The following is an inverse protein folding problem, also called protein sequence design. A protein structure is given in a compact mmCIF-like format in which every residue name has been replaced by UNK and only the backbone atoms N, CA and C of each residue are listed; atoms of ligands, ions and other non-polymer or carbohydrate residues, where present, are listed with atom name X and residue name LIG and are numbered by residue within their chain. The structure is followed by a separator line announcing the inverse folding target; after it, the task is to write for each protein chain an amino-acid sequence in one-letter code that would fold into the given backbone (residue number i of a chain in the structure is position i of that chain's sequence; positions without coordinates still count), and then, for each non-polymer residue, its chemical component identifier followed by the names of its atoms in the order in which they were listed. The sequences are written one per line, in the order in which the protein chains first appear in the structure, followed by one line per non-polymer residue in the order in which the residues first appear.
data_IF_495159697988
#
_entry.id   IF_495159697988
#
_cell.length_a   1.000
_cell.length_b   1.000
_cell.length_c   1.000
_cell.angle_alpha   90.00
_cell.angle_beta   90.00
_cell.angle_gamma   90.00
#
_symmetry.space_group_name_H-M   'P 1'
#
loop_
_entity.id
_entity.type
_entity.pdbx_description
1 polymer ?
#
# COMPACT_ATOMS: atom_id res chain seq x y z
N UNK A 1 -26.40 -28.48 25.96
CA UNK A 1 -26.11 -27.20 25.09
C UNK A 1 -25.22 -26.25 25.63
N UNK A 2 -24.43 -27.12 25.40
CA UNK A 2 -22.40 -26.33 25.86
C UNK A 2 -21.36 -26.73 24.81
N UNK A 3 -21.77 -26.72 23.40
CA UNK A 3 -20.54 -27.07 22.18
C UNK A 3 -20.89 -25.78 21.19
N UNK A 4 -21.03 -25.31 21.09
CA UNK A 4 -20.97 -23.92 20.13
C UNK A 4 -20.41 -22.84 20.42
N UNK A 5 -20.14 -22.47 20.86
CA UNK A 5 -19.35 -20.83 21.54
C UNK A 5 -17.64 -21.05 21.77
N UNK A 6 -16.97 -22.58 21.62
CA UNK A 6 -15.47 -22.17 21.37
C UNK A 6 -15.11 -22.78 20.34
N UNK A 7 -15.84 -22.38 18.80
CA UNK A 7 -15.12 -22.80 17.93
C UNK A 7 -15.39 -21.49 16.88
N UNK A 8 -15.83 -20.31 17.28
CA UNK A 8 -15.80 -18.87 17.19
C UNK A 8 -14.53 -18.08 17.83
N UNK A 9 -14.05 -18.38 18.87
CA UNK A 9 -13.32 -17.70 19.61
C UNK A 9 -11.94 -18.07 19.05
N UNK A 10 -11.53 -19.25 18.85
CA UNK A 10 -10.04 -19.54 18.30
C UNK A 10 -9.86 -18.68 16.75
N UNK A 11 -10.51 -18.12 15.94
CA UNK A 11 -10.16 -17.67 14.82
C UNK A 11 -10.00 -15.99 14.89
N UNK A 12 -10.45 -15.35 16.10
CA UNK A 12 -10.37 -13.87 16.65
C UNK A 12 -8.79 -13.51 17.03
N UNK A 13 -7.91 -14.35 17.14
CA UNK A 13 -6.73 -14.73 17.76
C UNK A 13 -5.74 -14.04 17.25
N UNK A 14 -5.46 -15.05 15.62
CA UNK A 14 -4.58 -14.31 13.90
C UNK A 14 -5.41 -12.55 13.76
N UNK A 15 -5.83 -12.54 13.65
CA UNK A 15 -6.28 -10.94 13.75
C UNK A 15 -5.69 -9.84 14.47
N UNK A 16 -6.05 -10.14 15.66
CA UNK A 16 -5.56 -9.10 16.50
C UNK A 16 -3.56 -8.81 16.06
N UNK A 17 -2.92 -9.65 16.11
CA UNK A 17 -1.71 -9.15 15.35
C UNK A 17 -1.34 -8.84 14.50
N UNK A 18 -2.42 -8.76 13.22
CA UNK A 18 -2.13 -8.82 12.00
C UNK A 18 -2.74 -7.06 12.08
N UNK A 19 -3.39 -6.73 12.88
CA UNK A 19 -4.20 -5.20 12.65
C UNK A 19 -2.94 -4.26 13.68
N UNK A 20 -2.72 -5.03 14.33
CA UNK A 20 -1.25 -4.32 15.51
C UNK A 20 -0.10 -4.24 14.54
N UNK A 21 0.36 -5.20 13.80
CA UNK A 21 1.34 -4.92 12.45
C UNK A 21 1.11 -3.75 11.67
N UNK A 22 -0.33 -3.98 11.48
CA UNK A 22 -0.88 -3.17 10.05
C UNK A 22 -0.66 -1.46 10.53
N UNK A 23 -1.23 -1.34 11.68
CA UNK A 23 -1.24 -0.33 12.59
C UNK A 23 0.51 0.09 12.92
N UNK A 24 1.39 -0.32 13.16
CA UNK A 24 2.65 -0.13 13.54
C UNK A 24 3.55 0.27 12.16
N UNK A 25 3.44 -0.59 11.00
CA UNK A 25 3.51 -0.34 9.79
C UNK A 25 2.99 1.19 9.19
N UNK A 26 1.87 1.04 9.40
CA UNK A 26 1.41 2.53 8.61
C UNK A 26 1.42 3.87 9.58
N UNK A 27 2.08 3.66 11.17
CA UNK A 27 2.71 4.33 12.11
C UNK A 27 4.21 4.91 11.57
N UNK A 28 4.68 3.86 11.50
CA UNK A 28 6.38 3.78 11.18
C UNK A 28 5.89 4.74 9.76
N UNK A 29 5.52 4.12 8.78
CA UNK A 29 5.99 4.78 7.12
C UNK A 29 5.24 6.51 7.03
N UNK A 30 4.26 6.47 8.25
CA UNK A 30 3.47 7.95 8.43
C UNK A 30 4.31 9.15 8.92
N UNK A 31 5.18 8.43 9.96
CA UNK A 31 6.45 8.82 10.79
C UNK A 31 7.25 9.44 10.01
N UNK A 32 8.31 8.58 8.73
CA UNK A 32 9.09 8.75 7.49
C UNK A 32 8.31 10.10 6.86
N UNK A 33 6.74 10.02 6.49
CA UNK A 33 6.33 11.48 5.47
C UNK A 33 6.62 12.47 6.08
N UNK A 34 6.22 12.76 7.20
CA UNK A 34 5.82 13.81 7.82
C UNK A 34 6.81 14.97 8.22
N UNK A 35 8.57 14.64 8.56
CA UNK A 35 9.87 15.26 8.72
C UNK A 35 10.47 15.51 7.03
N UNK A 36 10.13 15.37 6.08
CA UNK A 36 10.82 15.60 4.68
C UNK A 36 10.29 16.90 3.33
N UNK A 37 11.87 17.90 3.61
CA UNK A 37 11.39 18.33 2.36
C UNK A 37 10.69 18.31 1.08
N UNK A 38 10.52 19.24 0.51
CA UNK A 38 9.49 19.06 -0.66
C UNK A 38 10.49 18.23 -2.01
N UNK A 39 11.88 18.75 -1.58
CA UNK A 39 12.21 17.90 -2.91
C UNK A 39 12.34 16.39 -2.80
N UNK A 40 12.51 15.54 -1.55
CA UNK A 40 11.96 14.10 -1.50
C UNK A 40 11.07 13.49 -1.59
N UNK A 41 10.17 14.55 -1.19
CA UNK A 41 8.60 14.21 -0.90
C UNK A 41 8.07 13.82 -2.11
N UNK A 42 8.28 14.21 -3.56
CA UNK A 42 8.04 14.21 -4.37
C UNK A 42 7.95 13.04 -5.26
N UNK A 43 9.03 11.86 -4.60
CA UNK A 43 9.71 10.53 -5.21
C UNK A 43 8.64 10.17 -4.26
N UNK A 44 8.68 10.27 -2.82
CA UNK A 44 8.01 9.34 -1.83
C UNK A 44 6.56 9.49 -2.31
N UNK A 45 5.96 10.56 -2.59
CA UNK A 45 4.41 10.70 -2.71
C UNK A 45 4.47 9.48 -3.83
N UNK A 46 4.97 9.61 -4.83
CA UNK A 46 4.80 9.08 -6.02
C UNK A 46 4.78 7.60 -5.85
N UNK A 47 5.83 7.07 -5.44
CA UNK A 47 6.11 5.60 -4.43
C UNK A 47 4.75 5.40 -3.67
N UNK A 48 4.33 6.07 -2.98
CA UNK A 48 2.77 5.91 -2.23
C UNK A 48 1.88 5.10 -3.07
N UNK A 49 1.38 6.07 -4.07
CA UNK A 49 0.49 6.38 -4.76
C UNK A 49 0.81 5.06 -6.22
N UNK A 50 1.94 4.88 -6.32
CA UNK A 50 2.00 3.47 -7.51
C UNK A 50 1.64 2.05 -6.74
N UNK A 51 2.26 2.29 -5.43
CA UNK A 51 1.63 0.92 -4.69
C UNK A 51 0.40 0.88 -3.85
N UNK A 52 -0.60 2.07 -3.93
CA UNK A 52 -1.63 2.05 -4.49
C UNK A 52 -2.66 1.86 -5.36
N UNK A 53 -2.14 2.43 -6.39
CA UNK A 53 -2.84 1.81 -7.99
C UNK A 53 -2.22 0.26 -8.19
N UNK A 54 -1.44 -0.44 -7.66
CA UNK A 54 -1.37 -1.55 -8.09
C UNK A 54 -1.77 -2.90 -7.15
N UNK A 55 -2.02 -1.93 -5.63
CA UNK A 55 -3.22 -3.05 -4.87
C UNK A 55 -4.65 -2.79 -5.47
N UNK A 56 -4.67 -1.62 -5.70
CA UNK A 56 -6.47 -1.54 -6.18
C UNK A 56 -6.67 -2.37 -7.30
N UNK A 57 -5.56 -2.16 -8.51
CA UNK A 57 -5.52 -3.19 -9.53
C UNK A 57 -6.08 -4.63 -8.71
N UNK A 58 -4.92 -5.45 -8.00
CA UNK A 58 -5.22 -6.52 -7.62
C UNK A 58 -6.30 -6.74 -6.48
N UNK A 59 -7.28 -5.85 -6.18
CA UNK A 59 -8.04 -6.30 -5.53
C UNK A 59 -9.48 -6.50 -6.82
N UNK A 60 -9.18 -5.39 -7.23
CA UNK A 60 -10.09 -4.87 -8.27
C UNK A 60 -9.99 -6.65 -9.65
N UNK A 61 -8.91 -7.37 -9.71
CA UNK A 61 -9.10 -8.25 -10.41
C UNK A 61 -9.35 -9.30 -10.07
N UNK A 62 -9.07 -9.69 -8.02
CA UNK A 62 -9.65 -10.63 -7.82
C UNK A 62 -11.14 -10.30 -7.63
N UNK A 63 -11.42 -9.62 -7.33
CA UNK A 63 -13.31 -9.61 -7.29
C UNK A 63 -13.55 -9.97 -8.74
N UNK A 64 -12.88 -10.07 -9.47
CA UNK A 64 -13.83 -9.68 -11.48
C UNK A 64 -14.61 -8.85 -11.61
N UNK A 65 -14.43 -7.54 -10.87
CA UNK A 65 -15.44 -6.19 -11.26
C UNK A 65 -14.56 -5.18 -12.22
N UNK A 66 -13.65 -5.54 -12.34
CA UNK A 66 -13.17 -5.06 -13.56
C UNK A 66 -13.01 -5.54 -14.56
N UNK A 67 -13.64 -4.53 -15.55
CA UNK A 67 -13.14 -5.18 -17.44
C UNK A 67 -11.91 -5.13 -17.18
N UNK A 68 -11.20 -5.78 -18.96
CA UNK A 68 -10.27 -5.91 -18.95
C UNK A 68 -8.99 -5.02 -19.27
N UNK A 69 -9.65 -3.54 -19.88
CA UNK A 69 -9.15 -2.80 -20.24
C UNK A 69 -8.46 -1.92 -18.77
N UNK A 70 -9.83 -1.77 -17.92
CA UNK A 70 -9.11 -0.82 -16.55
C UNK A 70 -8.17 -1.54 -16.22
N UNK A 71 -8.21 -3.04 -15.65
CA UNK A 71 -7.21 -3.60 -15.00
C UNK A 71 -5.28 -3.10 -15.43
N UNK A 72 -5.96 -3.41 -16.79
CA UNK A 72 -4.47 -3.16 -17.98
C UNK A 72 -4.09 -1.54 -17.50
N UNK A 73 -5.38 -0.82 -17.80
CA UNK A 73 -4.68 0.62 -17.32
C UNK A 73 -4.35 1.12 -15.89
N UNK A 74 -5.40 0.16 -15.07
CA UNK A 74 -4.53 1.00 -13.46
C UNK A 74 -3.43 0.05 -13.00
N UNK A 75 -3.37 -1.49 -13.58
CA UNK A 75 -2.03 -1.78 -13.67
C UNK A 75 -0.81 -1.31 -14.00
N UNK A 76 -0.74 -0.93 -15.10
CA UNK A 76 0.25 -0.03 -16.25
C UNK A 76 0.42 1.36 -15.36
N UNK A 77 -0.68 2.25 -15.07
CA UNK A 77 -0.59 3.92 -14.52
C UNK A 77 0.16 3.56 -13.16
N UNK A 78 -0.43 2.55 -12.15
CA UNK A 78 0.77 1.74 -11.04
C UNK A 78 1.52 1.71 -11.15
N UNK A 79 2.09 0.72 -12.15
CA UNK A 79 3.22 0.33 -12.49
C UNK A 79 4.45 1.55 -12.76
N UNK A 80 4.08 2.14 -13.73
CA UNK A 80 4.53 3.52 -14.23
C UNK A 80 4.88 4.33 -12.76
N UNK A 81 4.08 4.85 -12.32
CA UNK A 81 3.67 5.85 -10.86
C UNK A 81 4.88 5.28 -10.01
N UNK A 82 4.96 3.79 -10.10
CA UNK A 82 5.85 3.11 -8.59
C UNK A 82 7.57 3.75 -9.17
N UNK A 83 7.93 3.07 -10.57
CA UNK A 83 9.23 2.99 -10.94
C UNK A 83 9.21 4.85 -11.52
N UNK A 84 8.82 5.47 -11.40
CA UNK A 84 8.86 7.13 -11.45
C UNK A 84 9.18 7.62 -10.11
N UNK A 85 8.29 6.84 -9.00
CA UNK A 85 8.56 7.62 -8.02
C UNK A 85 9.92 7.26 -7.47
N UNK A 86 10.42 5.61 -7.50
CA UNK A 86 11.82 5.04 -7.04
C UNK A 86 12.73 5.86 -7.78
N UNK A 87 12.53 6.50 -8.92
CA UNK A 87 13.06 6.98 -10.22
C UNK A 87 13.46 8.53 -9.42
N UNK A 88 12.35 9.25 -8.48
CA UNK A 88 12.70 10.72 -8.49
C UNK A 88 13.18 10.76 -7.04
N UNK A 89 12.73 9.38 -6.32
CA UNK A 89 14.01 9.50 -4.90
C UNK A 89 15.48 9.54 -4.85
N UNK A 90 15.67 8.60 -6.06
CA UNK A 90 17.39 8.46 -6.08
C UNK A 90 17.72 9.72 -6.86
N UNK A 91 17.61 10.78 -7.36
CA UNK A 91 17.58 11.89 -8.20
C UNK A 91 17.68 13.08 -7.44
N UNK A 92 17.35 12.99 -5.85
CA UNK A 92 17.86 14.19 -5.29
C UNK A 92 19.02 13.98 -4.66
N UNK A 93 19.74 14.41 -5.20
CA UNK A 93 20.78 14.33 -4.76
C UNK A 93 21.08 15.84 -5.28
N UNK A 94 21.65 16.78 -4.26
CA UNK A 94 21.17 18.48 -4.00
C UNK A 94 22.26 18.46 -4.96
N UNK A 95 21.98 19.69 -5.76
CA UNK A 95 22.62 20.96 -6.63
C UNK A 95 22.63 21.77 -5.69
N UNK A 96 24.22 21.69 -5.20
CA UNK A 96 25.12 22.76 -4.71
C UNK A 96 24.58 24.16 -5.02
#
# INVERSE_FOLDING_TARGET
MFNNTLSEQSAFQPYFGLIFFSYCAAYVFLFTFIGMDLKKIFGTVLTLLGIGGLIYTAILFANDSGTTKMLLVYGVLGAIFFFSGVGLVRNTKEKS
#
